data_IF_300567221770
#
_entry.id   IF_300567221770
#
_cell.length_a   1.000
_cell.length_b   1.000
_cell.length_c   1.000
_cell.angle_alpha   90.00
_cell.angle_beta   90.00
_cell.angle_gamma   90.00
#
_symmetry.space_group_name_H-M   'P 1'
#
loop_
_entity.id
_entity.type
_entity.pdbx_description
1 polymer ?
#
# COMPACT_ATOMS: atom_id res chain seq x y z
N UNK A 1 7.10 2.96 -2.16
CA UNK A 1 5.63 2.99 -0.96
C UNK A 1 7.23 3.58 0.57
N UNK A 2 8.29 2.99 0.13
CA UNK A 2 9.53 3.37 1.24
C UNK A 2 9.31 5.12 1.19
N UNK A 3 9.82 6.18 0.53
CA UNK A 3 9.92 7.35 0.71
C UNK A 3 8.59 7.68 1.52
N UNK A 4 7.75 7.32 0.92
CA UNK A 4 6.14 8.04 1.07
C UNK A 4 5.88 7.39 2.73
N UNK A 5 6.66 6.39 2.77
CA UNK A 5 6.93 5.83 4.42
C UNK A 5 7.36 6.67 5.61
N UNK A 6 8.59 7.05 5.10
CA UNK A 6 9.84 7.99 5.64
C UNK A 6 9.11 9.05 5.80
N UNK A 7 8.72 9.92 4.85
CA UNK A 7 7.46 11.35 4.95
C UNK A 7 6.35 10.84 6.13
N UNK A 8 5.36 10.25 5.95
CA UNK A 8 4.50 9.94 6.85
C UNK A 8 4.55 9.90 8.22
N UNK A 9 5.81 9.14 8.52
CA UNK A 9 6.40 8.56 9.62
C UNK A 9 7.43 9.92 10.58
N UNK A 10 7.74 11.20 9.88
CA UNK A 10 8.01 12.46 10.00
C UNK A 10 6.82 12.83 10.12
N UNK A 11 5.63 13.10 9.97
CA UNK A 11 4.70 13.85 10.37
C UNK A 11 4.01 13.29 11.24
N UNK A 12 4.08 12.09 11.62
CA UNK A 12 3.54 11.26 13.00
C UNK A 12 4.52 10.90 14.02
N UNK A 13 5.28 11.43 14.37
CA UNK A 13 7.26 11.29 14.84
C UNK A 13 6.37 11.09 15.98
N UNK A 14 6.86 9.31 16.74
CA UNK A 14 6.79 8.88 17.77
C UNK A 14 6.78 9.99 19.06
N UNK A 15 8.07 10.77 19.00
CA UNK A 15 7.84 11.62 20.31
C UNK A 15 7.04 12.81 20.50
N UNK A 16 6.03 12.95 19.76
CA UNK A 16 4.61 13.89 19.62
C UNK A 16 3.45 13.14 19.89
N UNK A 17 3.45 11.63 19.71
CA UNK A 17 2.87 10.89 20.33
C UNK A 17 1.85 10.16 21.61
N UNK A 18 1.35 11.42 22.62
CA UNK A 18 1.51 11.89 23.95
C UNK A 18 -0.09 10.35 24.08
N UNK A 19 -0.38 9.54 24.73
CA UNK A 19 -1.50 9.06 24.98
C UNK A 19 -2.50 9.34 26.34
N UNK A 20 -2.65 10.63 26.68
CA UNK A 20 -2.67 11.12 27.87
C UNK A 20 -4.00 11.69 27.82
N UNK A 21 -4.60 12.34 26.50
CA UNK A 21 -6.05 13.22 26.67
C UNK A 21 -6.72 12.62 25.65
N UNK A 22 -7.84 13.00 25.04
CA UNK A 22 -8.60 12.93 24.31
C UNK A 22 -8.18 13.36 23.19
N UNK A 23 -7.73 14.53 22.74
CA UNK A 23 -6.81 14.98 22.07
C UNK A 23 -6.04 14.29 20.97
N UNK A 24 -5.17 13.56 22.12
CA UNK A 24 -3.87 12.94 21.63
C UNK A 24 -4.66 11.30 20.64
N UNK A 25 -5.77 11.15 20.88
CA UNK A 25 -6.83 9.55 19.99
C UNK A 25 -7.49 10.18 19.43
N UNK A 26 -7.60 11.79 19.12
CA UNK A 26 -7.72 12.17 17.70
C UNK A 26 -6.85 12.25 16.38
N UNK A 27 -5.53 12.17 16.91
CA UNK A 27 -4.38 12.74 16.32
C UNK A 27 -4.07 11.07 16.31
N UNK A 28 -4.00 10.19 16.59
CA UNK A 28 -3.71 8.33 16.62
C UNK A 28 -4.93 8.08 15.62
N UNK A 29 -5.73 8.14 15.44
CA UNK A 29 -6.84 7.84 14.86
C UNK A 29 -6.67 8.46 13.29
N UNK A 30 -6.34 9.75 13.27
CA UNK A 30 -5.94 10.51 12.25
C UNK A 30 -4.42 10.06 11.87
N UNK A 31 -3.51 9.58 12.58
CA UNK A 31 -2.64 8.69 11.93
C UNK A 31 -2.59 7.28 11.08
N UNK A 32 -4.02 6.62 11.98
CA UNK A 32 -4.28 5.61 11.49
C UNK A 32 -4.91 5.28 10.37
N UNK A 33 -5.63 6.55 9.67
CA UNK A 33 -6.12 7.11 8.79
C UNK A 33 -5.40 7.24 7.37
N UNK A 34 -4.62 7.99 7.83
CA UNK A 34 -3.57 8.73 6.77
C UNK A 34 -2.93 7.44 6.12
N UNK A 35 -2.63 6.62 7.32
CA UNK A 35 -1.58 4.88 6.60
C UNK A 35 -2.58 4.49 6.03
N UNK A 36 -3.61 4.16 6.16
CA UNK A 36 -4.39 3.42 5.58
C UNK A 36 -4.85 3.91 4.04
N UNK A 37 -5.17 5.19 3.68
CA UNK A 37 -5.30 6.00 2.88
C UNK A 37 -4.09 6.01 1.57
N UNK A 38 -3.39 6.38 2.21
CA UNK A 38 -1.42 6.58 1.18
C UNK A 38 -1.41 5.25 0.86
N UNK A 39 -1.31 3.57 1.66
CA UNK A 39 -1.02 2.01 1.32
C UNK A 39 -1.97 2.13 -0.15
N UNK A 40 -3.49 2.60 0.21
CA UNK A 40 -4.85 2.17 -0.95
C UNK A 40 -4.15 3.25 -2.34
N UNK A 41 -3.78 4.44 -1.80
CA UNK A 41 -3.13 5.15 -3.17
C UNK A 41 -1.56 4.36 -4.10
N UNK A 42 -1.11 3.92 -3.25
CA UNK A 42 0.02 2.93 -3.94
C UNK A 42 -0.47 1.76 -4.75
N UNK A 43 -1.54 1.04 -4.00
CA UNK A 43 -1.93 -0.14 -4.81
C UNK A 43 -2.96 0.67 -6.21
N UNK A 44 -3.61 2.09 -6.09
CA UNK A 44 -4.16 2.49 -7.66
C UNK A 44 -2.90 3.07 -8.51
N UNK A 45 -1.80 2.82 -7.76
CA UNK A 45 -0.50 3.04 -9.11
C UNK A 45 0.02 1.88 -10.27
N UNK A 46 -0.70 0.60 -9.96
CA UNK A 46 -0.81 -0.23 -10.34
C UNK A 46 -1.89 -0.35 -11.91
N UNK A 47 -2.64 0.59 -11.72
CA UNK A 47 -3.92 0.59 -12.83
C UNK A 47 -3.08 1.62 -14.30
N UNK A 48 -2.07 2.41 -13.95
CA UNK A 48 -1.95 3.32 -15.80
C UNK A 48 -0.66 2.12 -16.08
N UNK A 49 -0.13 0.93 -15.34
CA UNK A 49 0.90 0.16 -16.07
C UNK A 49 0.24 -0.99 -16.53
N UNK A 50 -1.23 -1.12 -15.77
CA UNK A 50 -1.75 -2.29 -16.60
C UNK A 50 -2.81 -1.61 -17.87
N UNK A 51 -3.34 -0.12 -18.02
CA UNK A 51 -3.83 0.09 -19.27
C UNK A 51 -2.61 0.28 -20.26
N UNK A 52 -1.29 0.66 -20.12
CA UNK A 52 -0.13 0.21 -21.16
C UNK A 52 -0.46 -0.61 -21.62
N UNK A 53 -0.50 -2.02 -20.83
CA UNK A 53 -0.98 -3.35 -21.57
C UNK A 53 -2.14 -3.95 -22.19
N UNK A 54 -3.36 -3.22 -22.34
CA UNK A 54 -4.62 -3.58 -22.58
C UNK A 54 -4.20 -3.28 -23.91
N UNK A 55 -3.70 -2.33 -24.83
CA UNK A 55 -3.83 -2.54 -26.44
C UNK A 55 -3.00 -3.67 -26.67
N UNK A 56 -1.78 -4.39 -26.27
CA UNK A 56 -1.34 -5.83 -26.55
C UNK A 56 -2.15 -7.05 -26.60
N UNK A 57 -2.78 -6.89 -25.03
CA UNK A 57 -3.82 -7.86 -24.77
C UNK A 57 -5.51 -7.75 -25.73
N UNK A 58 -5.69 -6.53 -25.98
CA UNK A 58 -6.82 -6.67 -27.34
C UNK A 58 -5.99 -7.55 -28.52
N UNK A 59 -4.78 -6.81 -28.86
CA UNK A 59 -4.80 -7.41 -30.18
C UNK A 59 -4.26 -8.81 -29.92
N UNK A 60 -3.99 -9.51 -29.03
CA UNK A 60 -3.51 -11.00 -29.04
C UNK A 60 -4.90 -11.90 -29.01
N UNK A 61 -6.38 -11.03 -28.15
CA UNK A 61 -7.47 -11.47 -28.32
C UNK A 61 -8.28 -11.28 -29.59
N UNK A 62 -8.14 -10.16 -30.62
CA UNK A 62 -8.77 -10.03 -31.46
C UNK A 62 -7.85 -11.06 -32.94
N UNK A 63 -6.77 -11.53 -32.85
CA UNK A 63 -5.75 -12.31 -33.61
C UNK A 63 -6.38 -13.73 -32.68
N UNK A 64 -7.27 -14.17 -31.90
CA UNK A 64 -7.55 -15.68 -31.42
C UNK A 64 -6.58 -16.43 -30.82
N UNK A 65 -5.39 -15.97 -30.30
CA UNK A 65 -4.47 -16.65 -29.90
C UNK A 65 -4.36 -17.67 -28.90
N UNK A 66 -4.69 -16.81 -27.69
CA UNK A 66 -4.97 -17.22 -26.29
C UNK A 66 -6.26 -16.42 -25.38
N UNK A 67 -7.08 -17.09 -25.00
CA UNK A 67 -8.11 -16.40 -23.92
C UNK A 67 -7.83 -16.01 -22.69
N UNK A 68 -8.65 -14.96 -22.58
CA UNK A 68 -8.24 -13.77 -21.15
C UNK A 68 -7.43 -14.30 -20.21
N UNK A 69 -7.87 -15.41 -19.37
CA UNK A 69 -7.17 -15.93 -18.38
C UNK A 69 -5.66 -16.27 -18.37
N UNK A 70 -5.16 -16.14 -19.64
CA UNK A 70 -3.92 -16.71 -19.23
C UNK A 70 -3.02 -15.24 -19.37
N UNK A 71 -3.40 -14.66 -19.54
CA UNK A 71 -2.75 -12.98 -19.22
C UNK A 71 -3.19 -12.79 -17.56
N UNK A 72 -3.99 -12.71 -17.16
CA UNK A 72 -4.60 -12.72 -15.88
C UNK A 72 -3.84 -13.66 -14.81
N UNK A 73 -3.95 -15.12 -14.34
CA UNK A 73 -2.88 -15.68 -13.72
C UNK A 73 -1.96 -15.56 -13.31
N UNK A 74 -1.15 -15.49 -14.42
CA UNK A 74 0.61 -15.24 -14.13
C UNK A 74 0.42 -14.21 -13.16
N UNK A 75 0.07 -13.11 -13.87
CA UNK A 75 -0.20 -11.39 -13.23
C UNK A 75 -0.71 -11.44 -12.00
N UNK A 76 -1.45 -11.97 -11.37
CA UNK A 76 -2.45 -12.49 -10.26
C UNK A 76 -1.47 -13.19 -9.11
N UNK A 77 -0.66 -14.56 -9.81
CA UNK A 77 0.15 -14.74 -8.95
C UNK A 77 1.77 -14.38 -8.58
N UNK A 78 2.26 -13.64 -9.85
CA UNK A 78 3.33 -12.29 -9.64
C UNK A 78 2.74 -11.56 -8.88
N UNK A 79 2.06 -10.77 -8.66
CA UNK A 79 1.43 -9.68 -7.85
C UNK A 79 1.26 -10.06 -6.43
N UNK A 80 0.96 -11.06 -5.98
CA UNK A 80 -0.08 -11.16 -4.54
C UNK A 80 1.53 -11.09 -4.21
N UNK A 81 2.79 -12.22 -4.24
CA UNK A 81 3.88 -11.83 -3.47
C UNK A 81 4.78 -10.59 -3.29
N UNK A 82 4.74 -9.88 -4.20
CA UNK A 82 5.19 -8.53 -4.60
C UNK A 82 4.30 -7.25 -3.82
N UNK A 83 3.24 -7.38 -3.82
CA UNK A 83 2.29 -6.51 -2.88
C UNK A 83 2.69 -6.88 -1.35
N UNK A 84 2.70 -8.18 -1.12
CA UNK A 84 2.62 -8.84 0.52
C UNK A 84 4.00 -7.48 0.52
N UNK A 85 5.28 -8.26 0.29
CA UNK A 85 6.39 -7.37 0.45
C UNK A 85 6.18 -5.97 0.68
N UNK A 86 6.02 -5.35 -0.43
CA UNK A 86 5.68 -4.01 -0.34
C UNK A 86 4.98 -3.35 0.87
N UNK A 87 3.70 -4.29 1.24
CA UNK A 87 3.06 -3.77 2.60
C UNK A 87 3.29 -3.90 3.88
N UNK A 88 4.47 -5.06 3.94
CA UNK A 88 5.55 -5.34 5.18
C UNK A 88 6.39 -4.60 5.19
N UNK A 89 6.76 -3.86 4.05
CA UNK A 89 8.38 -3.07 4.22
C UNK A 89 7.35 -1.63 4.82
N UNK A 90 6.31 -1.09 4.30
CA UNK A 90 5.64 -0.31 4.47
C UNK A 90 5.04 0.10 6.09
N UNK A 91 4.71 -1.36 6.53
CA UNK A 91 3.99 -0.97 8.13
C UNK A 91 5.34 -1.03 8.85
N UNK A 92 6.37 -1.84 8.58
CA UNK A 92 7.76 -2.01 9.20
C UNK A 92 8.40 -0.42 9.49
N UNK A 93 8.34 0.15 8.47
CA UNK A 93 8.89 1.86 8.92
C UNK A 93 8.19 2.24 9.47
N UNK A 94 7.10 1.88 9.12
CA UNK A 94 5.35 3.30 9.63
C UNK A 94 5.08 3.14 10.96
N UNK A 95 5.03 1.56 11.06
CA UNK A 95 5.05 1.24 12.90
C UNK A 95 6.33 1.41 13.79
N UNK A 96 7.66 1.49 13.34
CA UNK A 96 8.61 1.84 14.28
C UNK A 96 8.90 3.14 14.42
N UNK A 97 8.48 3.94 13.54
CA UNK A 97 8.35 5.87 13.20
C UNK A 97 7.32 6.36 13.79
N UNK A 98 5.75 5.61 13.64
CA UNK A 98 4.88 6.52 14.61
C UNK A 98 5.06 5.96 15.77
N UNK A 99 5.15 4.35 15.98
CA UNK A 99 5.32 3.86 17.63
C UNK A 99 3.59 3.42 17.89
N UNK A 100 3.15 2.93 16.74
CA UNK A 100 1.26 2.47 17.29
C UNK A 100 2.55 1.10 17.90
N UNK A 101 1.41 1.44 19.05
CA UNK A 101 1.46 0.46 20.36
C UNK A 101 1.96 -0.50 20.52
N UNK A 102 3.15 -0.62 21.11
CA UNK A 102 3.76 -2.19 21.36
C UNK A 102 3.46 -2.84 22.22
N UNK A 103 2.41 -4.16 21.98
CA UNK A 103 1.64 -5.13 22.53
C UNK A 103 0.57 -4.45 23.37
N UNK A 104 -0.61 -5.36 22.92
CA UNK A 104 -1.31 -5.86 24.14
C UNK A 104 -1.07 -5.94 25.73
N UNK A 105 -0.84 -5.02 26.13
CA UNK A 105 -1.01 -5.11 27.80
C UNK A 105 -2.48 -5.41 28.08
#
# INVERSE_FOLDING_TARGET
IVIIALVGGTVFLRTNMHTKTEADAGVYVGALIFSVIINMFNGLAELPMTIIRLPVFFKQRDLLFYPAWIFTVPNMLLKIPISLFETTAWMGVTYYTIGFAPEAS
#
